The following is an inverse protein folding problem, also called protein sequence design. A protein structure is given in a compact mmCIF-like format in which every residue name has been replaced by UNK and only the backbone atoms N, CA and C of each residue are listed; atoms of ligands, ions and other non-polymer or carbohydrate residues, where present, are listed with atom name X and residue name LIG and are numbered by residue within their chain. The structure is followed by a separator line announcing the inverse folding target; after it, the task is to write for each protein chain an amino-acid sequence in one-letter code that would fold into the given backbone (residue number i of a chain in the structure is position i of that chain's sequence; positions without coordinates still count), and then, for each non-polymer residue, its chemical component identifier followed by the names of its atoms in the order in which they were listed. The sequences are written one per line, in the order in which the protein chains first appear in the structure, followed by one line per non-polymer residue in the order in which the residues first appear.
data_IF_401781505377
#
_entry.id   IF_401781505377
#
_cell.length_a   1.000
_cell.length_b   1.000
_cell.length_c   1.000
_cell.angle_alpha   90.00
_cell.angle_beta   90.00
_cell.angle_gamma   90.00
#
_symmetry.space_group_name_H-M   'P 1'
#
loop_
_entity.id
_entity.type
_entity.pdbx_description
1 polymer ?
#
# COMPACT_ATOMS: atom_id res chain seq x y z
N UNK A 1 -16.51 20.92 22.17
CA UNK A 1 -16.39 22.04 21.18
C UNK A 1 -14.65 22.85 20.97
N UNK A 2 -13.76 23.07 22.07
CA UNK A 2 -13.08 23.63 21.52
C UNK A 2 -11.91 22.35 21.47
N UNK A 3 -11.88 20.82 21.86
CA UNK A 3 -10.73 19.43 22.10
C UNK A 3 -11.13 18.73 20.10
N UNK A 4 -12.16 19.45 19.66
CA UNK A 4 -12.34 18.95 18.46
C UNK A 4 -11.25 19.95 17.35
N UNK A 5 -11.54 21.36 17.89
CA UNK A 5 -10.99 22.13 16.66
C UNK A 5 -9.27 22.05 17.23
N UNK A 6 -9.33 22.15 18.32
CA UNK A 6 -7.51 21.99 18.68
C UNK A 6 -7.11 20.63 17.87
N UNK A 7 -7.79 19.64 17.78
CA UNK A 7 -7.30 17.92 17.44
C UNK A 7 -7.43 18.71 15.79
N UNK A 8 -8.32 19.10 14.71
CA UNK A 8 -8.37 19.21 13.56
C UNK A 8 -6.37 20.57 13.33
N UNK A 9 -6.71 21.70 13.90
CA UNK A 9 -5.95 22.27 13.78
C UNK A 9 -4.35 22.03 13.80
N UNK A 10 -4.27 21.15 14.46
CA UNK A 10 -2.95 20.31 15.26
C UNK A 10 -2.66 19.02 14.19
N UNK A 11 -3.75 18.51 13.67
CA UNK A 11 -3.57 17.42 12.68
C UNK A 11 -2.70 18.20 11.35
N UNK A 12 -4.07 19.21 10.86
CA UNK A 12 -3.22 20.00 9.92
C UNK A 12 -1.50 20.42 9.72
N UNK A 13 -1.48 20.95 10.96
CA UNK A 13 -0.12 21.52 10.92
C UNK A 13 0.90 20.79 11.14
N UNK A 14 0.58 19.51 11.38
CA UNK A 14 1.25 17.98 11.21
C UNK A 14 1.82 17.70 10.08
N UNK A 15 0.40 17.41 9.62
CA UNK A 15 0.50 17.42 8.00
C UNK A 15 1.18 18.30 7.19
N UNK A 16 1.38 19.74 7.44
CA UNK A 16 1.89 20.30 6.68
C UNK A 16 3.52 20.29 6.80
N UNK A 17 3.91 20.10 8.26
CA UNK A 17 5.48 19.98 8.25
C UNK A 17 5.96 18.68 7.91
N UNK A 18 5.23 17.99 8.44
CA UNK A 18 5.02 16.43 7.25
C UNK A 18 5.60 16.84 5.78
N UNK A 19 5.09 17.26 5.14
CA UNK A 19 5.20 18.30 3.95
C UNK A 19 6.38 18.75 3.56
N UNK A 20 6.80 19.21 4.50
CA UNK A 20 7.65 20.50 4.41
C UNK A 20 9.31 19.63 4.87
N UNK A 21 9.18 18.26 5.53
CA UNK A 21 10.70 17.68 6.10
C UNK A 21 10.89 18.30 7.10
N UNK A 22 9.79 19.07 8.22
CA UNK A 22 9.92 19.44 9.29
C UNK A 22 9.72 18.36 10.55
N UNK A 23 10.45 17.09 10.25
CA UNK A 23 9.67 15.91 11.08
C UNK A 23 9.44 16.00 12.19
N UNK A 24 10.37 16.65 13.20
CA UNK A 24 10.15 17.04 14.68
C UNK A 24 9.06 18.02 14.75
N UNK A 25 8.63 19.22 14.37
CA UNK A 25 7.62 19.83 14.61
C UNK A 25 6.54 18.94 13.87
N UNK A 26 6.31 18.38 12.96
CA UNK A 26 5.40 17.52 12.56
C UNK A 26 5.30 16.17 13.58
N UNK A 27 5.92 15.76 14.39
CA UNK A 27 5.79 14.72 15.31
C UNK A 27 5.20 15.53 16.46
N UNK A 28 5.92 16.71 16.96
CA UNK A 28 5.30 17.78 17.87
C UNK A 28 3.47 18.29 17.73
N UNK A 29 3.01 18.58 16.69
CA UNK A 29 2.18 18.60 16.55
C UNK A 29 0.67 17.63 16.33
N UNK A 30 1.30 16.38 15.67
CA UNK A 30 0.72 15.01 15.72
C UNK A 30 0.53 14.38 17.33
N UNK A 31 1.30 14.61 18.30
CA UNK A 31 1.64 14.53 19.52
C UNK A 31 0.11 15.04 19.90
N UNK A 32 0.34 16.66 19.83
CA UNK A 32 -0.44 17.49 20.33
C UNK A 32 -2.25 16.91 20.03
N UNK A 33 -2.30 16.55 18.36
CA UNK A 33 -3.88 15.96 17.76
C UNK A 33 -4.43 14.96 18.51
N UNK A 34 -3.21 13.76 18.93
CA UNK A 34 -3.37 12.73 20.22
C UNK A 34 -3.51 12.62 20.80
N UNK A 35 -3.07 13.77 21.57
CA UNK A 35 -3.52 14.10 22.68
C UNK A 35 -4.70 14.74 22.87
N UNK A 36 -5.30 15.68 21.99
CA UNK A 36 -6.56 16.29 21.70
C UNK A 36 -7.84 15.34 21.54
N UNK A 37 -7.75 14.41 21.08
CA UNK A 37 -8.64 13.12 20.64
C UNK A 37 -7.48 11.98 20.68
N UNK A 38 -7.68 11.26 21.64
CA UNK A 38 -6.80 9.44 21.34
C UNK A 38 -6.99 8.44 20.65
N UNK A 39 -8.51 8.67 20.31
CA UNK A 39 -9.42 7.80 19.40
C UNK A 39 -9.38 8.02 18.45
N UNK A 40 -8.71 8.90 17.86
CA UNK A 40 -8.13 9.31 16.15
C UNK A 40 -7.44 8.67 15.79
N UNK A 41 -7.79 7.91 14.77
CA UNK A 41 -6.27 6.92 14.26
C UNK A 41 -5.28 8.32 13.17
N UNK A 42 -6.17 9.11 12.86
CA UNK A 42 -5.47 9.78 11.63
C UNK A 42 -4.25 10.60 12.74
N UNK A 43 -4.26 10.79 13.52
CA UNK A 43 -2.88 11.48 14.44
C UNK A 43 -1.80 10.13 14.62
N UNK A 44 -2.32 9.39 14.76
CA UNK A 44 -1.36 7.84 14.80
C UNK A 44 -0.43 7.76 13.50
N UNK A 45 -1.53 7.83 12.62
CA UNK A 45 -1.07 7.38 11.32
C UNK A 45 0.07 8.24 10.99
N UNK A 46 -0.05 9.87 11.33
CA UNK A 46 0.86 11.10 10.90
C UNK A 46 2.01 10.63 12.22
N UNK A 47 2.13 10.29 13.40
CA UNK A 47 3.17 9.88 13.60
C UNK A 47 3.93 8.72 13.39
N UNK A 48 3.14 8.05 12.83
CA UNK A 48 3.57 6.74 12.28
C UNK A 48 4.82 6.99 11.21
N UNK A 49 3.99 8.07 10.47
CA UNK A 49 4.55 8.28 8.80
C UNK A 49 5.58 9.31 9.26
N UNK A 50 5.69 9.99 10.37
CA UNK A 50 7.06 10.47 10.63
C UNK A 50 7.90 10.09 11.25
N UNK A 51 7.53 8.67 12.13
CA UNK A 51 8.59 8.00 12.96
C UNK A 51 9.48 7.39 11.42
N UNK A 52 9.18 6.55 10.58
CA UNK A 52 9.14 5.82 9.33
C UNK A 52 9.88 7.19 8.39
N UNK A 53 9.93 8.50 8.59
CA UNK A 53 10.95 9.57 8.22
C UNK A 53 12.19 9.47 8.59
N UNK A 54 11.65 9.52 9.92
CA UNK A 54 13.05 9.24 10.62
C UNK A 54 14.06 7.81 10.82
N UNK A 55 13.55 7.00 10.25
CA UNK A 55 14.05 5.68 10.05
C UNK A 55 14.26 4.98 11.69
N UNK A 56 12.79 5.39 12.56
CA UNK A 56 12.87 4.70 13.92
C UNK A 56 11.38 3.62 13.43
N UNK A 57 11.94 2.37 12.57
CA UNK A 57 10.51 1.45 12.50
C UNK A 57 9.95 0.96 13.52
N UNK A 58 10.24 1.01 14.65
CA UNK A 58 10.01 0.50 15.91
C UNK A 58 8.92 1.19 16.32
N UNK A 59 8.64 2.63 16.47
CA UNK A 59 7.97 3.32 17.15
C UNK A 59 6.77 3.33 16.00
N UNK A 60 7.53 3.49 14.29
CA UNK A 60 6.26 3.49 13.62
C UNK A 60 5.58 2.39 13.08
N UNK A 61 6.06 1.04 13.60
CA UNK A 61 5.13 -0.03 13.35
C UNK A 61 4.02 0.14 14.87
N UNK A 62 4.44 0.71 16.24
CA UNK A 62 3.57 0.68 17.45
C UNK A 62 2.62 1.78 17.15
N UNK A 63 2.57 3.02 16.24
CA UNK A 63 2.09 3.93 16.42
C UNK A 63 0.89 3.15 14.59
N UNK A 64 1.24 2.79 13.81
CA UNK A 64 0.82 1.70 12.92
C UNK A 64 -0.38 0.95 13.35
N UNK A 65 -0.15 0.04 14.33
CA UNK A 65 -0.79 -0.77 15.14
C UNK A 65 -2.09 -0.05 16.14
N UNK A 66 -1.85 1.18 16.66
CA UNK A 66 -2.48 2.19 17.38
C UNK A 66 -3.53 2.44 16.38
N UNK A 67 -2.97 2.88 14.94
CA UNK A 67 -4.06 3.57 14.04
C UNK A 67 -4.96 2.73 13.78
N UNK A 68 -4.30 1.37 13.56
CA UNK A 68 -5.16 -0.02 12.81
C UNK A 68 -6.64 -0.60 13.62
N UNK A 69 -6.18 -0.14 15.56
CA UNK A 69 -6.79 -0.83 16.34
C UNK A 69 -7.93 0.29 16.12
N UNK A 70 -7.65 1.77 16.61
CA UNK A 70 -8.88 2.53 16.42
C UNK A 70 -9.38 2.70 15.28
N UNK A 71 -9.33 2.50 14.35
CA UNK A 71 -9.91 2.35 13.17
C UNK A 71 -9.67 1.35 11.89
N UNK A 72 -10.37 0.32 11.60
CA UNK A 72 -9.71 -0.08 10.15
C UNK A 72 -9.98 0.65 9.08
N UNK A 73 -8.46 0.59 8.18
CA UNK A 73 -8.24 1.37 7.34
C UNK A 73 -7.22 0.57 6.51
N UNK A 74 -7.05 1.53 5.20
CA UNK A 74 -5.75 0.19 4.74
C UNK A 74 -4.66 0.94 5.21
N UNK A 75 -4.08 2.41 5.23
CA UNK A 75 -3.05 2.58 5.12
C UNK A 75 -2.02 2.32 6.28
N UNK A 76 -2.34 2.16 7.29
CA UNK A 76 -2.16 1.50 8.92
C UNK A 76 -1.61 0.27 8.04
N UNK A 77 -2.25 -0.59 7.62
CA UNK A 77 -1.91 -1.93 7.41
C UNK A 77 -0.47 -2.17 6.46
N UNK A 78 -0.92 -1.25 5.26
CA UNK A 78 -0.09 -1.27 4.61
C UNK A 78 1.36 -0.37 4.71
N UNK A 79 1.89 0.33 5.71
CA UNK A 79 2.60 0.91 6.63
C UNK A 79 3.27 -0.71 7.40
N UNK A 80 2.08 -1.50 8.02
CA UNK A 80 2.73 -2.18 8.90
C UNK A 80 3.76 -3.44 7.61
N UNK A 81 3.01 -3.50 6.88
CA UNK A 81 3.38 -4.62 5.65
C UNK A 81 4.67 -3.73 5.09
N UNK A 82 5.23 -2.71 4.78
CA UNK A 82 6.42 -2.37 4.51
C UNK A 82 7.31 -2.42 6.01
N UNK A 83 7.06 -1.88 7.09
CA UNK A 83 7.92 -2.35 8.02
C UNK A 83 8.78 -3.89 8.14
N UNK A 84 7.59 -4.61 8.15
CA UNK A 84 7.81 -5.78 7.88
C UNK A 84 8.29 -6.83 6.92
N UNK A 85 8.38 -6.11 5.98
CA UNK A 85 9.04 -6.23 4.48
C UNK A 85 10.72 -5.81 4.97
N UNK A 86 10.78 -4.91 5.39
CA UNK A 86 12.23 -4.18 5.63
C UNK A 86 12.86 -5.11 6.52
N UNK A 87 11.83 -5.24 7.73
CA UNK A 87 12.36 -6.52 9.07
C UNK A 87 12.83 -7.88 8.15
N UNK A 88 12.45 -7.96 6.95
CA UNK A 88 12.55 -9.17 6.50
C UNK A 88 11.71 -10.45 7.03
N UNK A 89 10.60 -10.19 7.13
CA UNK A 89 9.16 -10.71 7.83
C UNK A 89 8.41 -10.91 6.96
N UNK A 90 8.71 -11.53 5.62
CA UNK A 90 8.18 -11.95 4.52
C UNK A 90 6.72 -12.06 4.38
N UNK A 91 6.76 -13.38 5.35
CA UNK A 91 4.67 -14.03 5.73
C UNK A 91 3.88 -12.65 6.53
N UNK A 92 4.56 -12.47 7.62
CA UNK A 92 3.89 -11.02 7.99
C UNK A 92 3.64 -10.06 6.86
N UNK A 93 4.49 -9.27 6.43
CA UNK A 93 4.38 -8.07 5.14
C UNK A 93 3.17 -8.93 4.26
N UNK A 94 3.30 -10.15 3.90
CA UNK A 94 2.15 -10.62 2.84
C UNK A 94 1.04 -10.96 3.65
N UNK A 95 0.73 -10.57 4.29
CA UNK A 95 -0.33 -11.01 5.39
C UNK A 95 -1.46 -9.48 5.71
N UNK A 96 -0.26 -8.44 5.83
CA UNK A 96 -0.45 -7.30 5.92
C UNK A 96 -1.00 -6.07 5.14
N UNK A 97 -0.40 -6.66 3.73
CA UNK A 97 -0.83 -6.38 2.52
C UNK A 97 -1.86 -6.67 2.21
N UNK A 98 -2.01 -8.22 2.45
CA UNK A 98 -3.70 -8.80 2.07
C UNK A 98 -4.86 -8.14 2.70
N UNK A 99 -4.66 -7.99 4.07
CA UNK A 99 -5.24 -7.16 4.48
C UNK A 99 -5.25 -5.71 4.12
N UNK A 100 -4.77 -5.35 3.97
CA UNK A 100 -5.36 -3.85 3.56
C UNK A 100 -5.75 -3.72 2.23
N UNK A 101 -5.48 -4.81 1.17
CA UNK A 101 -6.56 -5.02 -0.42
C UNK A 101 -7.96 -5.16 0.29
N UNK A 102 -7.84 -5.81 1.47
CA UNK A 102 -9.73 -6.29 1.46
C UNK A 102 -10.12 -5.26 1.91
N UNK A 103 -9.57 -4.43 2.35
CA UNK A 103 -10.34 -3.05 3.02
C UNK A 103 -10.39 -1.86 1.63
N UNK A 104 -9.32 -2.02 1.09
CA UNK A 104 -8.94 -1.30 -0.24
C UNK A 104 -8.48 -1.42 -1.26
N UNK A 105 -9.24 -2.49 -2.39
CA UNK A 105 -8.39 -3.06 -3.18
C UNK A 105 -7.79 -2.02 -4.11
N UNK A 106 -7.76 -0.88 -3.96
CA UNK A 106 -6.84 0.33 -5.20
C UNK A 106 -5.58 0.70 -4.33
N UNK A 107 -5.46 0.12 -3.28
CA UNK A 107 -3.85 0.98 -2.55
C UNK A 107 -2.82 -0.06 -3.04
N UNK A 108 -2.11 1.18 -3.97
CA UNK A 108 -1.26 0.57 -4.99
C UNK A 108 0.42 0.33 -3.96
N UNK A 109 0.25 0.96 -2.56
CA UNK A 109 1.42 0.26 -1.43
C UNK A 109 1.02 -1.06 -1.53
N UNK A 110 -0.10 -1.53 -1.38
CA UNK A 110 -0.33 -2.92 -0.85
C UNK A 110 -0.77 -3.59 -1.87
N UNK A 111 -0.58 -3.29 -3.09
CA UNK A 111 -0.60 -3.97 -4.85
C UNK A 111 0.97 -4.76 -4.82
N UNK A 112 1.80 -3.57 -4.92
CA UNK A 112 3.03 -3.64 -4.67
C UNK A 112 3.89 -4.33 -3.84
N UNK A 113 3.53 -4.33 -2.31
CA UNK A 113 3.99 -5.34 -1.68
C UNK A 113 3.60 -6.79 -1.80
N UNK A 114 2.22 -6.63 -1.73
CA UNK A 114 1.92 -8.02 -2.26
C UNK A 114 2.27 -9.18 -3.18
N UNK A 115 2.53 -8.06 -4.27
CA UNK A 115 3.43 -8.77 -5.69
C UNK A 115 4.74 -9.04 -5.39
N UNK A 116 5.24 -8.89 -4.84
CA UNK A 116 6.79 -8.53 -4.28
C UNK A 116 6.67 -9.51 -3.57
N UNK A 117 6.03 -9.70 -2.45
CA UNK A 117 5.94 -11.10 -1.08
C UNK A 117 5.52 -11.99 -2.13
N UNK A 118 4.42 -12.15 -2.58
CA UNK A 118 3.74 -13.21 -3.24
C UNK A 118 4.77 -14.26 -4.17
N UNK A 119 6.19 -13.02 -4.76
CA UNK A 119 7.24 -13.61 -5.70
C UNK A 119 8.10 -14.34 -4.51
N UNK A 120 8.84 -13.84 -3.51
CA UNK A 120 9.34 -14.24 -3.01
C UNK A 120 8.88 -15.08 -1.97
N UNK A 121 7.96 -15.59 -1.53
CA UNK A 121 7.15 -16.58 -1.18
C UNK A 121 6.98 -17.51 -1.67
N UNK A 122 6.71 -17.84 -3.27
CA UNK A 122 5.85 -18.46 -3.95
C UNK A 122 4.14 -18.49 -4.12
N UNK A 123 3.73 -17.16 -3.86
CA UNK A 123 2.76 -17.33 -3.96
C UNK A 123 1.79 -16.68 -4.42
N UNK A 124 2.28 -16.27 -5.73
CA UNK A 124 1.61 -15.60 -6.86
C UNK A 124 0.28 -16.04 -6.62
N UNK A 125 -0.20 -17.40 -6.97
CA UNK A 125 -1.33 -17.60 -7.14
C UNK A 125 -2.48 -17.18 -6.15
N UNK A 126 -2.11 -16.90 -5.08
CA UNK A 126 -2.77 -16.65 -4.08
C UNK A 126 -3.08 -14.85 -4.08
N UNK A 127 -2.68 -14.16 -5.13
CA UNK A 127 -2.62 -12.86 -5.39
C UNK A 127 -3.17 -12.17 -6.59
N UNK A 128 -3.48 -13.27 -7.49
CA UNK A 128 -4.17 -13.19 -8.62
C UNK A 128 -5.90 -12.51 -8.27
N UNK A 129 -6.58 -12.70 -7.80
CA UNK A 129 -7.73 -11.98 -7.30
C UNK A 129 -7.54 -10.79 -6.53
N UNK A 130 -6.42 -10.35 -5.96
CA UNK A 130 -6.66 -8.95 -5.18
C UNK A 130 -5.96 -8.33 -6.53
N UNK A 131 -5.34 -8.20 -7.63
CA UNK A 131 -5.03 -8.18 -8.83
C UNK A 131 -6.25 -7.55 -9.89
N UNK A 132 -7.05 -8.93 -9.58
CA UNK A 132 -8.66 -8.68 -10.67
C UNK A 132 -9.22 -7.60 -9.59
N UNK A 133 -9.27 -7.74 -8.74
CA UNK A 133 -9.97 -6.59 -7.72
C UNK A 133 -10.03 -5.16 -8.17
N UNK A 134 -8.62 -5.21 -8.13
CA UNK A 134 -8.09 -3.61 -8.19
C UNK A 134 -8.11 -3.43 -10.11
N UNK A 135 -8.14 -3.97 -10.48
CA UNK A 135 -7.98 -3.89 -12.39
C UNK A 135 -9.87 -3.74 -12.33
N UNK A 136 -10.90 -4.17 -11.34
CA UNK A 136 -12.38 -4.05 -11.90
C UNK A 136 -12.34 -2.81 -11.29
N UNK A 137 -12.25 -1.87 -10.30
CA UNK A 137 -11.73 -0.54 -9.53
C UNK A 137 -11.66 0.93 -10.50
N UNK A 138 -10.66 1.11 -11.33
CA UNK A 138 -10.34 1.64 -12.08
C UNK A 138 -9.47 1.38 -13.39
N UNK A 139 -9.97 -0.04 -13.41
CA UNK A 139 -8.74 -0.10 -14.86
C UNK A 139 -7.43 0.54 -15.15
N UNK A 140 -6.72 -0.09 -13.67
CA UNK A 140 -5.56 -0.16 -13.92
C UNK A 140 -4.34 -0.56 -14.88
N UNK A 141 -4.12 0.20 -15.89
CA UNK A 141 -3.02 -0.52 -16.76
C UNK A 141 -1.92 -1.08 -16.08
N UNK A 142 -1.28 -0.44 -15.39
CA UNK A 142 -0.36 -0.57 -14.43
C UNK A 142 -0.53 -2.16 -13.93
N UNK A 143 -1.49 -2.22 -13.58
CA UNK A 143 -1.99 -3.64 -12.76
C UNK A 143 -2.52 -4.63 -12.90
N UNK A 144 -2.94 -4.01 -14.40
CA UNK A 144 -3.00 -5.19 -15.22
C UNK A 144 -1.87 -5.83 -16.23
N UNK A 145 -0.90 -5.49 -16.39
CA UNK A 145 0.23 -5.53 -16.71
C UNK A 145 0.91 -6.38 -15.67
N UNK A 146 0.97 -6.03 -14.29
CA UNK A 146 1.80 -6.33 -13.29
C UNK A 146 0.72 -8.14 -13.03
N UNK A 147 -0.64 -8.19 -13.64
CA UNK A 147 -1.51 -9.60 -13.37
C UNK A 147 -0.53 -10.43 -14.30
N UNK A 148 -0.84 -9.86 -16.23
CA UNK A 148 -0.01 -10.57 -17.27
C UNK A 148 1.73 -11.69 -16.27
N UNK A 149 2.22 -10.23 -16.12
CA UNK A 149 3.49 -10.91 -15.52
C UNK A 149 3.60 -11.95 -14.59
N UNK A 150 2.38 -11.62 -13.35
CA UNK A 150 2.36 -12.90 -12.32
C UNK A 150 1.71 -14.07 -13.12
N UNK A 151 0.89 -13.94 -13.78
CA UNK A 151 0.31 -15.21 -15.12
C UNK A 151 1.14 -16.01 -15.54
N UNK A 152 2.05 -15.30 -16.10
CA UNK A 152 3.37 -15.60 -16.87
C UNK A 152 4.21 -16.77 -16.03
N UNK A 153 4.37 -15.83 -14.82
CA UNK A 153 5.84 -16.94 -14.21
C UNK A 153 4.96 -17.91 -13.53
N UNK A 154 3.51 -18.15 -13.80
CA UNK A 154 2.81 -19.02 -13.18
C UNK A 154 2.61 -20.36 -13.72
N UNK A 155 3.12 -19.82 -15.33
CA UNK A 155 2.82 -20.45 -16.64
C UNK A 155 1.65 -20.41 -17.14
N UNK A 156 0.89 -19.42 -16.70
CA UNK A 156 -0.86 -19.39 -17.33
C UNK A 156 -0.89 -18.59 -18.00
N UNK A 157 0.03 -18.74 -19.67
CA UNK A 157 0.27 -17.86 -20.80
C UNK A 157 -1.22 -17.74 -21.57
N UNK A 158 -1.82 -18.48 -21.35
CA UNK A 158 -3.52 -18.30 -22.49
C UNK A 158 -3.83 -17.50 -21.65
N UNK A 159 -4.08 -17.10 -20.11
CA UNK A 159 -4.37 -15.85 -19.54
C UNK A 159 -3.44 -14.89 -19.67
N UNK A 160 -2.73 -14.80 -19.66
CA UNK A 160 -1.69 -13.48 -19.29
C UNK A 160 -1.59 -12.92 -20.95
N UNK A 161 -1.59 -13.62 -21.81
CA UNK A 161 -2.39 -13.42 -22.95
C UNK A 161 -3.55 -12.28 -23.38
N UNK A 162 -4.31 -12.72 -22.71
CA UNK A 162 -5.67 -12.15 -22.82
C UNK A 162 -5.98 -10.63 -21.87
N UNK A 163 -4.75 -10.66 -20.98
CA UNK A 163 -4.81 -9.16 -19.99
C UNK A 163 -4.01 -8.58 -21.41
N UNK A 164 -2.87 -8.76 -21.85
CA UNK A 164 -2.29 -8.15 -22.65
C UNK A 164 -2.78 -7.19 -23.70
N UNK A 165 -3.69 -8.50 -24.30
CA UNK A 165 -4.57 -8.05 -25.24
C UNK A 165 -5.46 -7.13 -25.15
N UNK A 166 -6.17 -7.28 -23.42
CA UNK A 166 -6.79 -5.90 -22.99
C UNK A 166 -6.22 -5.20 -22.90
N UNK A 167 -4.87 -4.88 -22.79
CA UNK A 167 -3.92 -3.93 -22.12
C UNK A 167 -3.39 -3.13 -23.49
N UNK A 168 -2.75 -3.80 -24.16
CA UNK A 168 -2.71 -3.47 -25.80
C UNK A 168 -3.83 -2.48 -26.76
N UNK A 169 -4.98 -3.09 -26.42
CA UNK A 169 -6.34 -2.68 -26.98
C UNK A 169 -6.58 -1.23 -26.35
N UNK A 170 -6.33 -0.89 -25.31
CA UNK A 170 -6.42 0.51 -24.71
C UNK A 170 -5.46 1.50 -24.51
N UNK A 171 -4.36 0.70 -24.42
CA UNK A 171 -2.79 1.67 -25.21
C UNK A 171 -1.97 0.72 -26.25
N UNK A 172 -1.94 0.75 -27.24
CA UNK A 172 -0.96 0.27 -28.29
C UNK A 172 0.53 0.61 -28.12
N UNK A 173 0.29 1.48 -27.39
CA UNK A 173 1.92 2.09 -27.12
C UNK A 173 2.99 1.53 -26.69
N UNK A 174 2.21 0.87 -25.12
CA UNK A 174 2.69 0.17 -23.99
C UNK A 174 3.73 -0.86 -24.81
N UNK A 175 5.12 -0.87 -24.80
CA UNK A 175 6.19 -1.12 -24.99
C UNK A 175 6.36 -2.89 -24.71
N UNK A 176 6.55 -2.27 -23.20
CA UNK A 176 6.35 -3.42 -22.04
C UNK A 176 5.71 -4.66 -21.98
N UNK A 177 4.04 -4.17 -22.64
CA UNK A 177 3.25 -4.89 -22.89
C UNK A 177 3.58 -5.90 -23.78
N UNK A 178 4.06 -4.96 -25.09
CA UNK A 178 4.12 -5.98 -26.10
C UNK A 178 4.91 -7.01 -26.27
N UNK A 179 6.21 -6.69 -25.78
CA UNK A 179 7.52 -7.31 -25.77
C UNK A 179 6.86 -8.62 -24.91
N UNK A 180 6.04 -8.50 -23.45
CA UNK A 180 5.55 -9.66 -22.70
C UNK A 180 4.81 -10.30 -23.40
N UNK A 181 3.81 -9.82 -24.70
CA UNK A 181 2.97 -10.70 -25.61
C UNK A 181 3.88 -11.59 -26.37
N UNK A 182 5.00 -10.87 -27.24
CA UNK A 182 5.53 -11.61 -28.24
C UNK A 182 5.70 -12.88 -27.73
N UNK A 183 6.45 -12.58 -26.13
CA UNK A 183 7.49 -13.81 -25.36
C UNK A 183 6.08 -14.98 -25.14
N UNK A 184 5.13 -14.50 -24.42
CA UNK A 184 3.70 -15.66 -24.49
C UNK A 184 3.14 -16.19 -25.31
N UNK A 185 3.29 -15.85 -26.43
CA UNK A 185 2.18 -16.05 -27.98
C UNK A 185 3.98 -16.66 -28.60
N UNK A 186 4.84 -17.27 -28.32
CA UNK A 186 5.87 -18.18 -29.00
C UNK A 186 6.02 -18.96 -28.87
#
# INVERSE_FOLDING_TARGET
MSTHIDYEINKELGECYLFMGDFDKAETYYQKAAAAAPDQAEAYLGLATVAVQKSDLDTAAAHYAKAAELKAFDKPLAGLGLIAMEKGRHGEAFGHFKQALELNAGNMVAINGLVQEGYFLDRLEEIIPYLKAAIALDDAEPVRYTLAGCLTALGRDEEARQELETLLGTNPDNQSARELYARVAA
#
